data_IF_366119458617
#
_entry.id   IF_366119458617
#
_cell.length_a   1.000
_cell.length_b   1.000
_cell.length_c   1.000
_cell.angle_alpha   90.00
_cell.angle_beta   90.00
_cell.angle_gamma   90.00
#
_symmetry.space_group_name_H-M   'P 1'
#
loop_
_entity.id
_entity.type
_entity.pdbx_description
1 polymer ?
#
# COMPACT_ATOMS: atom_id res chain seq x y z
N UNK A 1 -1.14 2.31 9.88
CA UNK A 1 -1.48 3.90 9.65
C UNK A 1 -1.13 4.33 8.72
N UNK A 2 0.49 4.23 8.81
CA UNK A 2 1.43 5.21 7.94
C UNK A 2 1.34 4.62 6.30
N UNK A 3 0.67 3.39 5.93
CA UNK A 3 0.13 3.21 4.27
C UNK A 3 -1.12 4.09 4.12
N UNK A 4 -1.82 3.99 5.09
CA UNK A 4 -3.23 4.19 4.66
C UNK A 4 -3.14 6.23 4.23
N UNK A 5 -2.36 7.00 5.47
CA UNK A 5 -2.18 8.12 5.34
C UNK A 5 -1.60 8.79 4.47
N UNK A 6 -0.71 7.65 3.51
CA UNK A 6 0.28 8.27 2.10
C UNK A 6 -0.73 8.00 1.45
N UNK A 7 -1.35 6.83 1.59
CA UNK A 7 -2.62 6.94 -0.16
C UNK A 7 -3.02 7.83 0.31
N UNK A 8 -4.05 8.58 1.64
CA UNK A 8 -5.41 9.45 1.42
C UNK A 8 -4.78 10.60 1.75
N UNK A 9 -3.78 11.31 1.98
CA UNK A 9 -3.99 12.74 1.91
C UNK A 9 -2.79 12.68 1.54
N UNK A 10 -1.67 12.10 1.40
CA UNK A 10 -0.15 12.32 0.34
C UNK A 10 -0.69 12.59 -0.88
N UNK A 11 -0.61 11.02 -1.63
CA UNK A 11 -0.93 10.86 -3.10
C UNK A 11 -2.20 11.51 -3.60
N UNK A 12 -3.25 11.37 -2.88
CA UNK A 12 -4.70 12.19 -3.47
C UNK A 12 -4.46 14.02 -3.15
N UNK A 13 -3.26 14.39 -2.91
CA UNK A 13 -3.50 15.61 -2.45
C UNK A 13 -4.11 16.66 -1.81
N UNK A 14 -4.61 15.87 -0.59
CA UNK A 14 -5.72 16.89 0.58
C UNK A 14 -4.46 17.27 1.36
N UNK A 15 -3.71 16.56 1.96
CA UNK A 15 -2.83 17.67 2.43
C UNK A 15 -1.09 16.97 2.36
N UNK A 16 -1.46 16.80 0.77
CA UNK A 16 0.07 16.94 0.40
C UNK A 16 0.34 17.00 -1.56
N UNK A 17 1.47 17.03 -2.14
CA UNK A 17 1.57 17.19 -3.26
C UNK A 17 1.00 16.64 -4.34
N UNK A 18 0.32 15.25 -4.06
CA UNK A 18 0.21 14.41 -4.94
C UNK A 18 1.86 13.47 -5.47
N UNK A 19 1.79 12.74 -6.31
CA UNK A 19 2.54 11.87 -6.85
C UNK A 19 3.56 12.40 -8.43
N UNK A 20 4.23 11.76 -9.14
CA UNK A 20 4.40 12.30 -10.47
C UNK A 20 3.97 11.18 -11.11
N UNK A 21 3.02 12.02 -12.01
CA UNK A 21 2.57 11.56 -13.81
C UNK A 21 3.13 12.40 -14.83
N UNK A 22 2.98 11.17 -15.83
CA UNK A 22 3.08 11.46 -17.46
C UNK A 22 2.43 11.43 -18.02
N UNK A 23 2.34 11.99 -19.75
CA UNK A 23 1.57 11.54 -20.56
C UNK A 23 2.41 9.75 -20.81
N UNK A 24 1.93 9.01 -21.79
CA UNK A 24 2.34 7.83 -22.50
C UNK A 24 3.65 8.38 -23.28
N UNK A 25 3.99 9.34 -23.60
CA UNK A 25 5.00 9.39 -24.52
C UNK A 25 6.21 10.90 -23.23
N UNK A 26 6.19 10.18 -22.38
CA UNK A 26 6.82 11.38 -21.21
C UNK A 26 6.95 12.65 -21.67
N UNK A 27 5.95 13.03 -22.11
CA UNK A 27 6.64 14.59 -22.56
C UNK A 27 6.71 15.96 -21.76
N UNK A 28 5.45 15.52 -21.11
CA UNK A 28 4.56 16.62 -20.21
C UNK A 28 4.38 15.89 -18.49
N UNK A 29 5.18 15.27 -17.62
CA UNK A 29 5.81 14.68 -16.81
C UNK A 29 5.55 15.66 -15.53
N UNK A 30 4.87 15.60 -14.88
CA UNK A 30 4.42 16.61 -13.43
C UNK A 30 4.16 16.01 -12.26
N UNK A 31 4.24 16.59 -11.22
CA UNK A 31 3.81 16.12 -9.65
C UNK A 31 2.49 16.26 -9.52
N UNK A 32 1.57 16.02 -9.23
CA UNK A 32 -0.16 15.99 -9.63
C UNK A 32 -1.08 15.20 -8.32
N UNK A 33 -1.84 15.67 -7.90
CA UNK A 33 -2.66 14.80 -6.90
C UNK A 33 -3.41 13.59 -8.37
N UNK A 34 -3.45 12.95 -7.72
CA UNK A 34 -3.96 11.44 -8.32
C UNK A 34 -5.24 10.63 -7.24
N UNK A 35 -6.68 10.57 -8.36
CA UNK A 35 -8.08 10.31 -7.80
C UNK A 35 -7.48 8.96 -7.45
N UNK A 36 -8.59 8.44 -6.31
CA UNK A 36 -8.46 6.67 -6.38
C UNK A 36 -9.36 6.26 -7.68
N UNK A 37 -8.70 5.08 -8.21
CA UNK A 37 -9.76 4.23 -8.98
C UNK A 37 -9.99 2.89 -7.93
N UNK A 38 -11.16 2.51 -8.29
CA UNK A 38 -11.55 1.00 -7.64
C UNK A 38 -11.77 0.04 -8.40
N UNK A 39 -12.02 0.47 -9.39
CA UNK A 39 -12.64 -0.51 -10.94
C UNK A 39 -11.19 -1.42 -11.00
N UNK A 40 -11.54 -2.67 -12.05
CA UNK A 40 -10.06 -3.49 -12.28
C UNK A 40 -9.46 -2.73 -12.81
N UNK A 41 -9.36 -1.37 -13.24
CA UNK A 41 -8.54 -0.54 -14.13
C UNK A 41 -7.31 -0.17 -13.37
N UNK A 42 -7.57 -0.43 -11.63
CA UNK A 42 -6.58 -0.16 -10.67
C UNK A 42 -5.21 -0.96 -10.86
N UNK A 43 -5.65 -2.71 -11.15
CA UNK A 43 -4.71 -3.28 -11.22
C UNK A 43 -3.91 -2.98 -12.73
N UNK A 44 -4.30 -2.37 -13.48
CA UNK A 44 -3.38 -1.74 -14.71
C UNK A 44 -2.10 -1.12 -13.97
N UNK A 45 -0.72 -1.75 -14.17
CA UNK A 45 0.46 -1.44 -14.20
C UNK A 45 0.69 0.55 -14.74
N UNK A 46 -0.35 1.05 -15.87
CA UNK A 46 0.35 2.11 -17.20
C UNK A 46 -0.81 3.16 -15.95
N UNK A 47 -1.96 2.60 -15.01
CA UNK A 47 -3.29 3.51 -14.27
C UNK A 47 -2.47 3.96 -12.90
N UNK A 48 -2.00 5.21 -12.79
CA UNK A 48 -1.20 5.73 -11.59
C UNK A 48 -2.34 5.72 -10.35
N UNK A 49 -3.64 6.01 -10.95
CA UNK A 49 -4.74 5.80 -9.47
C UNK A 49 -5.02 4.50 -8.77
N UNK A 50 -4.51 3.63 -9.59
CA UNK A 50 -4.38 2.25 -8.99
C UNK A 50 -3.28 2.51 -7.56
N UNK A 51 -2.21 3.60 -7.81
CA UNK A 51 -1.57 3.45 -6.24
C UNK A 51 -2.45 4.58 -5.00
N UNK A 52 -2.93 5.14 -5.15
CA UNK A 52 -3.84 5.73 -3.96
C UNK A 52 -4.63 4.39 -3.70
N UNK A 53 -6.22 4.02 -4.46
CA UNK A 53 -6.59 3.03 -3.82
C UNK A 53 -5.77 1.94 -3.58
N UNK A 54 -4.76 1.45 -3.55
CA UNK A 54 -3.95 0.26 -2.78
C UNK A 54 -3.43 0.83 -1.86
N UNK A 55 -3.03 1.87 -1.61
CA UNK A 55 -2.20 2.66 0.04
C UNK A 55 -3.52 2.71 0.55
N UNK A 56 -4.75 3.06 0.22
CA UNK A 56 -5.85 3.50 1.58
C UNK A 56 -6.26 1.92 1.78
N UNK A 57 -6.70 0.69 0.79
CA UNK A 57 -7.08 0.09 1.14
C UNK A 57 -6.01 -0.87 2.22
N UNK A 58 -4.65 -1.35 1.61
CA UNK A 58 -4.08 -1.83 2.42
C UNK A 58 -3.29 -1.45 3.58
N UNK A 59 -3.66 -0.30 3.64
CA UNK A 59 -3.43 0.42 4.75
C UNK A 59 -4.67 0.25 5.94
N UNK A 60 -5.87 0.40 5.77
CA UNK A 60 -7.21 -0.47 6.36
C UNK A 60 -7.00 -1.77 7.07
N UNK A 61 -6.98 -2.30 5.79
CA UNK A 61 -6.55 -3.73 6.13
C UNK A 61 -5.38 -3.78 7.24
N UNK A 62 -4.25 -3.10 6.84
CA UNK A 62 -2.87 -3.43 7.99
C UNK A 62 -3.21 -2.50 9.61
N UNK A 63 -4.53 -1.83 9.32
CA UNK A 63 -4.94 -1.24 10.69
C UNK A 63 -5.82 -2.45 11.69
N UNK A 64 -6.62 -3.38 10.90
CA UNK A 64 -7.12 -4.24 11.10
C UNK A 64 -6.52 -5.37 11.58
N UNK A 65 -5.59 -5.88 10.49
CA UNK A 65 -5.01 -6.97 10.65
C UNK A 65 -3.69 -6.65 11.97
N UNK A 66 -3.38 -5.59 12.19
CA UNK A 66 -2.65 -5.59 13.30
C UNK A 66 -3.36 -5.45 14.94
N UNK A 67 -4.43 -4.93 14.62
CA UNK A 67 -5.19 -4.58 16.33
C UNK A 67 -5.70 -6.92 16.62
N UNK A 68 -5.75 -7.22 14.99
CA UNK A 68 -6.10 -8.99 15.02
C UNK A 68 -4.78 -9.11 15.59
N UNK A 69 -3.38 -8.81 15.07
CA UNK A 69 -2.25 -9.43 16.12
C UNK A 69 -1.93 -9.08 17.19
N UNK A 70 -2.47 -8.18 17.74
CA UNK A 70 -2.08 -7.71 18.79
C UNK A 70 -3.68 -8.33 20.08
N UNK A 71 -4.30 -8.99 19.17
CA UNK A 71 -5.62 -9.26 20.31
C UNK A 71 -5.42 -10.30 20.65
N UNK A 72 -5.00 -11.67 19.61
CA UNK A 72 -5.05 -12.93 19.77
C UNK A 72 -3.79 -13.39 19.66
N UNK A 73 -3.71 -14.82 20.29
CA UNK A 73 -2.41 -15.32 20.74
C UNK A 73 -2.21 -16.34 19.26
N UNK A 74 -1.64 -16.47 18.58
CA UNK A 74 -0.95 -17.48 17.43
C UNK A 74 -1.59 -18.82 18.15
N UNK A 75 -2.15 -19.81 17.33
CA UNK A 75 -2.03 -20.88 17.48
C UNK A 75 -0.91 -21.92 18.05
N UNK A 76 -0.93 -23.03 18.72
CA UNK A 76 -0.27 -24.43 19.64
C UNK A 76 0.56 -24.73 18.23
N UNK A 77 0.50 -24.53 16.76
CA UNK A 77 1.35 -24.93 16.25
C UNK A 77 1.93 -23.91 15.12
N UNK A 78 2.02 -22.70 15.40
CA UNK A 78 2.50 -21.74 15.22
C UNK A 78 4.14 -21.64 15.60
N UNK A 79 5.22 -21.82 14.62
CA UNK A 79 6.67 -21.50 14.97
C UNK A 79 6.68 -19.92 15.16
N UNK A 80 7.32 -19.69 16.19
CA UNK A 80 7.84 -18.06 16.43
C UNK A 80 8.99 -18.16 16.78
N UNK A 81 10.13 -18.81 16.80
CA UNK A 81 11.51 -18.67 16.48
C UNK A 81 12.01 -17.88 15.45
N UNK A 82 12.81 -16.88 15.66
CA UNK A 82 13.49 -15.54 14.95
C UNK A 82 14.12 -16.16 13.50
N UNK A 83 14.56 -17.34 13.28
CA UNK A 83 14.85 -18.39 12.08
C UNK A 83 13.89 -18.39 11.09
N UNK A 84 12.23 -18.78 11.95
CA UNK A 84 11.30 -18.84 10.87
C UNK A 84 10.96 -17.25 10.17
N UNK A 85 11.21 -16.69 10.90
CA UNK A 85 10.99 -14.88 10.21
C UNK A 85 11.60 -14.24 9.81
N UNK A 86 12.76 -14.49 10.11
CA UNK A 86 13.79 -14.80 9.08
C UNK A 86 13.69 -15.12 8.10
N UNK A 87 13.55 -16.04 7.44
CA UNK A 87 13.06 -17.07 6.31
C UNK A 87 11.91 -16.17 5.83
N UNK A 88 10.98 -16.24 6.48
CA UNK A 88 9.39 -15.58 6.06
C UNK A 88 10.06 -14.39 5.47
N UNK A 89 10.74 -13.79 5.78
CA UNK A 89 11.18 -12.08 5.44
C UNK A 89 12.01 -12.20 4.17
N UNK A 90 13.05 -13.18 3.83
CA UNK A 90 13.68 -13.72 2.81
C UNK A 90 13.92 -14.48 2.47
N UNK A 91 13.10 -15.12 1.49
CA UNK A 91 12.74 -16.32 1.03
C UNK A 91 13.83 -16.35 -0.28
N UNK A 92 14.80 -15.61 -0.71
CA UNK A 92 15.82 -15.74 -1.09
C UNK A 92 17.10 -16.08 -0.38
N UNK A 93 17.35 -16.01 0.29
CA UNK A 93 18.75 -16.47 1.49
C UNK A 93 18.27 -17.75 2.16
#
# INVERSE_FOLDING_TARGET
>A
VACFGFGAFYVIGLYGPGIWVSDPYGLTGKVQPVNPMWGVKAFDHFVSRGIASHHIVAGTLGILAGLFHLSARPNVYTKDYVWEILKSSFPLV
#
